data_IF_504751513474
#
_entry.id   IF_504751513474
#
_cell.length_a   1.000
_cell.length_b   1.000
_cell.length_c   1.000
_cell.angle_alpha   90.00
_cell.angle_beta   90.00
_cell.angle_gamma   90.00
#
_symmetry.space_group_name_H-M   'P 1'
#
loop_
_entity.id
_entity.type
_entity.pdbx_description
1 polymer ?
#
# COMPACT_ATOMS: atom_id res chain seq x y z
N UNK A 1 -18.26 23.88 3.06
CA UNK A 1 -18.37 22.94 4.39
C UNK A 1 -20.06 22.96 4.74
N UNK A 2 -20.32 21.70 4.78
CA UNK A 2 -21.85 22.11 5.25
C UNK A 2 -21.64 21.11 6.90
N UNK A 3 -21.68 21.18 7.92
CA UNK A 3 -21.70 20.64 9.38
C UNK A 3 -23.53 20.63 9.34
N UNK A 4 -24.06 19.86 9.32
CA UNK A 4 -25.42 18.48 9.60
C UNK A 4 -25.54 18.17 11.01
N UNK A 5 -24.53 18.12 11.65
CA UNK A 5 -25.15 17.77 13.66
C UNK A 5 -24.61 19.54 14.32
N UNK A 6 -25.82 19.98 15.04
CA UNK A 6 -25.18 20.88 15.79
C UNK A 6 -24.18 20.57 17.03
N UNK A 7 -23.51 21.17 17.02
CA UNK A 7 -21.93 21.44 18.18
C UNK A 7 -22.50 20.89 19.22
N UNK A 8 -21.44 20.07 19.72
CA UNK A 8 -21.05 19.29 20.93
C UNK A 8 -22.85 18.20 20.72
N UNK A 9 -23.41 17.59 20.06
CA UNK A 9 -24.03 16.82 20.17
C UNK A 9 -23.75 15.25 19.98
N UNK A 10 -24.69 14.52 20.70
CA UNK A 10 -23.63 12.59 20.13
C UNK A 10 -23.54 12.48 19.07
N UNK A 11 -24.53 13.00 17.94
CA UNK A 11 -24.51 12.48 16.81
C UNK A 11 -23.21 13.46 16.23
N UNK A 12 -22.94 15.13 16.18
CA UNK A 12 -22.02 15.19 15.85
C UNK A 12 -20.22 15.34 16.68
N UNK A 13 -20.31 14.55 17.46
CA UNK A 13 -19.03 13.88 18.35
C UNK A 13 -18.78 12.47 17.67
N UNK A 14 -19.84 11.59 17.62
CA UNK A 14 -19.87 10.44 16.50
C UNK A 14 -19.16 10.95 15.25
N UNK A 15 -19.86 11.80 14.58
CA UNK A 15 -19.15 12.48 13.14
C UNK A 15 -17.92 12.76 13.23
N UNK A 16 -17.52 14.01 14.61
CA UNK A 16 -16.40 14.27 14.29
C UNK A 16 -14.89 13.58 14.82
N UNK A 17 -15.24 12.52 15.30
CA UNK A 17 -14.33 11.05 15.96
C UNK A 17 -14.31 10.32 14.88
N UNK A 18 -14.96 10.55 13.46
CA UNK A 18 -14.15 9.66 12.66
C UNK A 18 -12.80 10.42 11.60
N UNK A 19 -13.17 11.89 11.96
CA UNK A 19 -12.16 11.89 11.10
C UNK A 19 -10.84 11.84 11.81
N UNK A 20 -10.45 11.62 13.11
CA UNK A 20 -9.38 10.53 13.24
C UNK A 20 -8.84 9.47 12.83
N UNK A 21 -10.05 8.60 12.32
CA UNK A 21 -9.13 7.27 11.36
C UNK A 21 -8.55 8.12 10.27
N UNK A 22 -9.04 8.74 9.44
CA UNK A 22 -8.54 9.92 8.31
C UNK A 22 -7.12 10.60 8.71
N UNK A 23 -7.38 10.99 9.36
CA UNK A 23 -6.21 11.50 10.43
C UNK A 23 -4.67 10.54 10.43
N UNK A 24 -5.01 9.54 11.09
CA UNK A 24 -4.59 8.15 10.73
C UNK A 24 -3.79 7.57 9.89
N UNK A 25 -4.86 7.65 9.09
CA UNK A 25 -4.12 7.05 7.67
C UNK A 25 -3.05 8.26 7.10
N UNK A 26 -3.82 9.20 7.04
CA UNK A 26 -2.52 10.47 6.62
C UNK A 26 -1.52 10.26 7.46
N UNK A 27 -1.31 10.13 8.56
CA UNK A 27 -0.09 9.90 9.59
C UNK A 27 0.63 8.96 9.11
N UNK A 28 0.26 7.85 8.74
CA UNK A 28 0.69 6.49 8.36
C UNK A 28 0.74 6.70 6.51
N UNK A 29 0.45 7.55 5.93
CA UNK A 29 0.79 7.84 4.26
C UNK A 29 1.81 8.43 4.67
N UNK A 30 2.09 9.64 5.00
CA UNK A 30 3.43 10.35 5.00
C UNK A 30 4.51 10.00 5.63
N UNK A 31 5.00 8.58 6.57
CA UNK A 31 5.45 8.08 7.54
C UNK A 31 6.81 7.74 6.02
N UNK A 32 8.13 7.85 6.54
CA UNK A 32 8.96 7.29 6.00
C UNK A 32 9.18 5.78 5.86
N UNK A 33 8.42 5.21 6.44
CA UNK A 33 8.12 3.68 6.45
C UNK A 33 7.23 3.35 5.35
N UNK A 34 6.51 4.23 5.21
CA UNK A 34 4.84 3.68 4.56
C UNK A 34 5.56 4.41 3.35
N UNK A 35 5.27 5.33 2.71
CA UNK A 35 5.41 6.06 1.22
C UNK A 35 6.37 7.96 1.41
N UNK A 36 6.53 7.59 2.57
CA UNK A 36 7.32 8.88 2.92
C UNK A 36 6.69 10.12 2.36
N UNK A 37 5.43 10.18 1.35
CA UNK A 37 4.80 11.17 0.28
C UNK A 37 4.25 12.44 1.51
N UNK A 38 5.66 13.53 1.09
CA UNK A 38 5.15 14.42 1.93
C UNK A 38 5.23 15.63 0.36
N UNK A 39 4.70 17.03 0.49
CA UNK A 39 4.94 18.21 -0.18
C UNK A 39 6.51 18.31 -1.10
N UNK A 40 6.45 17.67 -2.29
CA UNK A 40 7.90 17.84 -2.94
C UNK A 40 8.11 16.91 -3.47
N UNK A 41 7.77 15.67 -2.68
CA UNK A 41 8.21 14.09 -2.89
C UNK A 41 8.18 13.44 -4.59
N UNK A 42 7.30 14.20 -5.35
CA UNK A 42 6.80 14.21 -6.37
C UNK A 42 6.88 15.19 -7.04
N UNK A 43 7.38 15.49 -8.35
CA UNK A 43 7.44 16.70 -8.97
C UNK A 43 6.70 16.39 -10.85
N UNK A 44 6.09 15.39 -10.71
CA UNK A 44 5.03 15.31 -12.03
C UNK A 44 4.00 16.27 -11.79
N UNK A 45 3.88 16.69 -13.13
CA UNK A 45 2.55 17.45 -13.67
C UNK A 45 1.59 16.52 -14.31
N UNK A 46 0.27 17.20 -13.82
CA UNK A 46 -0.53 16.44 -14.71
C UNK A 46 -1.77 15.18 -13.95
N UNK A 47 -2.69 15.37 -13.66
CA UNK A 47 -4.09 14.79 -13.61
C UNK A 47 -3.49 12.97 -13.32
N UNK A 48 -3.21 12.68 -14.45
CA UNK A 48 -3.27 11.19 -14.64
C UNK A 48 -1.87 10.49 -13.78
N UNK A 49 -1.14 11.32 -13.69
CA UNK A 49 0.28 11.13 -12.65
C UNK A 49 0.32 10.91 -11.72
N UNK A 50 -0.20 12.52 -10.97
CA UNK A 50 -0.69 12.34 -9.88
C UNK A 50 -1.66 11.01 -9.18
N UNK A 51 -2.84 10.68 -10.26
CA UNK A 51 -3.64 10.29 -9.41
C UNK A 51 -3.30 8.29 -9.33
N UNK A 52 -2.36 8.20 -10.27
CA UNK A 52 -0.99 7.03 -10.06
C UNK A 52 -0.34 7.03 -8.93
N UNK A 53 -0.17 7.65 -8.64
CA UNK A 53 0.94 7.82 -7.28
C UNK A 53 0.33 8.02 -6.49
N UNK A 54 -1.30 8.13 -6.05
CA UNK A 54 -1.68 8.35 -5.14
C UNK A 54 -2.53 7.26 -5.04
N UNK A 55 -2.60 5.95 -6.10
CA UNK A 55 -2.96 4.87 -5.57
C UNK A 55 -2.37 3.97 -5.46
N UNK A 56 -1.05 4.23 -5.86
CA UNK A 56 0.11 3.51 -5.60
C UNK A 56 0.40 3.54 -3.98
N UNK A 57 0.37 4.98 -3.68
CA UNK A 57 0.19 5.35 -1.75
C UNK A 57 -0.62 4.75 -1.00
N UNK A 58 -2.00 5.15 -1.64
CA UNK A 58 -2.98 4.32 -1.01
C UNK A 58 -2.94 3.21 -1.10
N UNK A 59 -2.63 1.90 -1.91
CA UNK A 59 -2.12 0.54 -1.86
C UNK A 59 -0.98 0.01 -0.78
N UNK A 60 0.18 0.49 -0.63
CA UNK A 60 0.71 0.76 0.34
C UNK A 60 0.39 0.85 1.57
N UNK A 61 0.14 1.95 1.72
CA UNK A 61 -0.63 2.35 3.56
C UNK A 61 -1.95 1.37 3.48
N UNK A 62 -2.50 0.75 2.91
CA UNK A 62 -3.56 -0.11 3.50
C UNK A 62 -2.89 -1.59 3.76
N UNK A 63 -2.05 -2.08 2.55
CA UNK A 63 -1.33 -3.10 3.43
C UNK A 63 -0.16 -3.13 4.52
N UNK A 64 0.25 -2.00 4.23
CA UNK A 64 0.99 -1.86 6.21
C UNK A 64 -0.34 -1.64 7.12
N UNK A 65 -0.91 -1.29 6.98
CA UNK A 65 -2.39 -0.93 8.06
C UNK A 65 -2.80 -2.74 8.31
N UNK A 66 -2.74 -2.69 7.19
CA UNK A 66 -3.40 -4.53 7.33
C UNK A 66 -2.48 -5.40 8.59
N UNK A 67 -1.22 -5.34 7.60
CA UNK A 67 -0.20 -5.86 8.47
C UNK A 67 -0.06 -5.59 9.87
N UNK A 68 0.22 -4.59 10.39
CA UNK A 68 -0.23 -4.12 11.77
C UNK A 68 -1.58 -4.34 12.28
N UNK A 69 -2.43 -4.50 11.59
CA UNK A 69 -3.47 -5.10 12.49
C UNK A 69 -3.61 -6.43 12.58
N UNK A 70 -3.02 -7.25 11.75
CA UNK A 70 -3.26 -8.89 11.98
C UNK A 70 -2.10 -8.92 13.63
N UNK A 71 -1.27 -8.63 13.15
CA UNK A 71 0.45 -8.29 14.19
C UNK A 71 -0.91 -7.84 15.86
N UNK A 72 -1.56 -7.06 15.71
CA UNK A 72 -1.81 -6.65 17.24
C UNK A 72 -2.82 -7.41 17.46
N UNK A 73 -4.44 -8.22 16.25
CA UNK A 73 -4.86 -9.33 16.81
C UNK A 73 -4.86 -10.46 16.89
N UNK A 74 -3.77 -10.81 15.78
CA UNK A 74 -4.05 -12.30 15.26
C UNK A 74 -4.94 -13.11 14.64
N UNK A 75 -5.93 -11.95 13.93
CA UNK A 75 -7.24 -12.70 13.27
C UNK A 75 -6.61 -11.89 11.59
N UNK A 76 -7.16 -13.27 10.80
CA UNK A 76 -6.72 -13.08 9.50
C UNK A 76 -6.08 -14.53 8.90
N UNK A 77 -6.19 -14.84 7.93
CA UNK A 77 -5.71 -15.56 7.43
C UNK A 77 -3.90 -15.49 6.89
N UNK A 78 -2.94 -16.50 7.84
CA UNK A 78 -1.93 -16.01 8.26
C UNK A 78 -1.07 -16.19 6.69
N UNK A 79 -1.29 -17.07 6.09
CA UNK A 79 -0.62 -17.53 5.11
C UNK A 79 -0.90 -16.52 3.87
N UNK A 80 -1.81 -15.32 3.76
CA UNK A 80 -2.27 -14.35 3.20
C UNK A 80 -1.59 -13.45 2.07
N UNK A 81 -0.80 -13.60 1.09
CA UNK A 81 0.38 -13.23 0.17
C UNK A 81 0.52 -11.61 0.85
N UNK A 82 -0.55 -11.05 1.06
CA UNK A 82 -0.33 -9.51 1.80
C UNK A 82 0.39 -9.50 2.98
N UNK A 83 0.21 -10.48 3.64
CA UNK A 83 1.27 -10.36 4.97
C UNK A 83 2.66 -10.63 4.99
N UNK A 84 2.88 -11.52 3.26
CA UNK A 84 4.30 -11.67 3.55
C UNK A 84 5.41 -10.45 3.49
N UNK A 85 6.14 -10.39 4.15
CA UNK A 85 7.41 -9.25 4.50
C UNK A 85 7.76 -8.70 2.78
N UNK A 86 7.84 -7.44 2.74
CA UNK A 86 8.34 -7.00 1.79
C UNK A 86 9.88 -7.43 1.66
N UNK A 87 9.99 -7.54 0.38
CA UNK A 87 11.40 -8.52 -0.16
C UNK A 87 12.51 -6.67 0.49
N UNK A 88 13.56 -7.39 0.35
CA UNK A 88 15.16 -5.94 0.77
C UNK A 88 14.75 -5.42 -0.86
N UNK A 89 14.66 -3.98 -1.18
CA UNK A 89 15.01 -3.74 -1.89
C UNK A 89 16.68 -2.89 -2.12
N UNK A 90 17.19 -2.80 -2.85
CA UNK A 90 18.94 -3.06 -3.40
C UNK A 90 19.20 -1.60 -4.06
N UNK A 91 18.03 -1.74 -5.06
CA UNK A 91 18.15 -0.53 -5.66
C UNK A 91 18.25 -0.99 -6.77
N UNK A 92 18.39 -0.25 -8.25
CA UNK A 92 18.19 -0.77 -9.55
C UNK A 92 19.57 -0.91 -10.00
N UNK A 93 19.80 -2.31 -11.00
CA UNK A 93 20.82 -2.56 -11.78
C UNK A 93 20.65 -2.70 -13.06
N UNK A 94 21.70 -1.57 -13.78
CA UNK A 94 21.55 -1.88 -15.18
C UNK A 94 21.78 -3.62 -16.20
N UNK A 95 20.77 -3.85 -16.06
CA UNK A 95 20.69 -5.33 -17.25
C UNK A 95 20.78 -5.13 -18.87
N UNK A 96 21.99 -6.34 -19.10
CA UNK A 96 22.07 -6.17 -20.81
C UNK A 96 20.49 -6.71 -21.03
N UNK A 97 20.22 -6.90 -22.59
CA UNK A 97 19.15 -7.51 -22.98
C UNK A 97 19.55 -8.88 -22.92
N UNK A 98 20.34 -9.38 -23.24
CA UNK A 98 20.07 -10.89 -22.64
C UNK A 98 20.07 -11.09 -21.62
N UNK A 99 20.39 -10.26 -20.64
CA UNK A 99 19.87 -10.58 -18.70
C UNK A 99 18.14 -10.64 -18.87
N UNK A 100 18.06 -10.01 -19.89
CA UNK A 100 16.56 -9.02 -19.32
C UNK A 100 15.36 -10.42 -20.32
N UNK A 101 16.03 -10.75 -21.13
CA UNK A 101 15.30 -11.91 -21.95
C UNK A 101 15.33 -13.28 -20.71
N UNK A 102 16.80 -13.86 -20.18
CA UNK A 102 16.66 -14.62 -18.76
C UNK A 102 15.74 -14.30 -17.88
N UNK A 103 15.40 -13.02 -17.16
CA UNK A 103 14.65 -12.82 -15.88
C UNK A 103 13.01 -12.76 -16.45
N UNK A 104 13.01 -12.47 -17.50
CA UNK A 104 11.44 -12.88 -18.39
C UNK A 104 10.91 -14.13 -18.33
N UNK A 105 12.04 -15.18 -18.74
CA UNK A 105 12.23 -16.88 -18.91
C UNK A 105 11.79 -17.02 -17.39
N UNK A 106 12.63 -16.72 -16.41
CA UNK A 106 12.37 -16.87 -14.67
C UNK A 106 11.39 -16.77 -14.60
N UNK A 107 10.13 -15.96 -14.97
CA UNK A 107 9.33 -15.39 -14.10
C UNK A 107 7.96 -15.62 -14.87
N UNK A 108 8.34 -15.83 -16.25
CA UNK A 108 7.18 -16.48 -16.73
C UNK A 108 6.35 -17.76 -16.48
N UNK A 109 4.75 -18.01 -16.64
CA UNK A 109 4.09 -18.91 -15.35
C UNK A 109 4.09 -19.91 -15.94
N UNK A 110 4.79 -20.23 -16.82
CA UNK A 110 4.92 -21.61 -17.85
C UNK A 110 5.65 -22.54 -16.28
N UNK A 111 6.32 -22.26 -15.71
CA UNK A 111 7.21 -22.77 -15.12
C UNK A 111 6.63 -23.92 -13.82
N UNK A 112 5.69 -23.52 -13.48
CA UNK A 112 4.79 -23.78 -11.87
C UNK A 112 3.57 -25.31 -12.19
N UNK A 113 3.17 -25.48 -13.14
CA UNK A 113 2.05 -26.47 -13.26
C UNK A 113 2.43 -27.60 -14.02
N UNK A 114 3.47 -28.52 -13.76
CA UNK A 114 3.16 -29.95 -13.99
C UNK A 114 4.06 -31.12 -13.23
N UNK A 115 3.33 -31.87 -12.70
CA UNK A 115 4.32 -32.74 -11.51
C UNK A 115 3.74 -32.62 -9.61
N UNK A 116 2.21 -33.78 -9.39
CA UNK A 116 2.55 -34.77 -9.29
C UNK A 116 1.02 -35.03 -9.24
N UNK A 117 0.55 -35.91 -10.48
CA UNK A 117 -0.51 -36.78 -10.23
C UNK A 117 0.06 -38.21 -10.12
N UNK A 118 -0.41 -38.69 -8.87
CA UNK A 118 -0.45 -39.99 -8.34
C UNK A 118 -1.70 -40.38 -7.12
#
# INVERSE_FOLDING_TARGET
MHQKHYWATPAWRKDFNRRTYVEGWFGVLKSATATGLNRGSHQFNGLATSTLIMAAAAAVTNMRLLRTWHTETGLGDETHPLLKPDELFHGFGQITAAQATAIDEQHSPTSGENTQAA
#
